data_IF_540938279806
#
_entry.id   IF_540938279806
#
_cell.length_a   1.000
_cell.length_b   1.000
_cell.length_c   1.000
_cell.angle_alpha   90.00
_cell.angle_beta   90.00
_cell.angle_gamma   90.00
#
_symmetry.space_group_name_H-M   'P 1'
#
loop_
_entity.id
_entity.type
_entity.pdbx_description
1 polymer ?
#
# COMPACT_ATOMS: atom_id res chain seq x y z
N UNK A 1 47.32 15.39 25.04
CA UNK A 1 47.00 16.52 24.44
C UNK A 1 46.80 16.35 22.22
N UNK A 2 47.27 15.28 21.94
CA UNK A 2 47.30 14.35 21.31
C UNK A 2 45.82 13.93 20.57
N UNK A 3 45.10 13.51 21.70
CA UNK A 3 43.68 12.49 21.75
C UNK A 3 43.11 13.20 21.37
N UNK A 4 42.49 14.10 21.87
CA UNK A 4 41.39 15.58 21.89
C UNK A 4 40.94 16.31 20.73
N UNK A 5 42.15 16.29 19.94
CA UNK A 5 42.07 16.88 18.23
C UNK A 5 41.55 15.39 17.49
N UNK A 6 41.94 14.36 17.50
CA UNK A 6 41.54 13.13 16.54
C UNK A 6 40.00 12.72 17.27
N UNK A 7 39.74 13.40 18.38
CA UNK A 7 37.88 13.19 18.48
C UNK A 7 37.16 14.44 18.28
N UNK A 8 37.55 15.49 18.15
CA UNK A 8 36.86 16.63 16.63
C UNK A 8 36.80 16.82 15.80
N UNK A 9 38.24 15.96 15.19
CA UNK A 9 38.08 15.55 13.20
C UNK A 9 37.09 14.72 13.21
N UNK A 10 36.94 13.20 14.38
CA UNK A 10 36.11 12.23 13.94
C UNK A 10 34.79 12.82 14.12
N UNK A 11 34.33 13.37 15.31
CA UNK A 11 33.05 14.21 15.18
C UNK A 11 32.80 14.83 13.82
N UNK A 12 33.69 15.73 13.01
CA UNK A 12 33.22 17.20 12.04
C UNK A 12 33.11 15.94 10.88
N UNK A 13 33.49 14.77 10.82
CA UNK A 13 33.55 13.67 9.68
C UNK A 13 32.37 13.59 9.59
N UNK A 14 31.68 12.84 10.95
CA UNK A 14 31.04 12.29 11.28
C UNK A 14 29.41 13.32 11.08
N UNK A 15 29.45 14.73 10.98
CA UNK A 15 28.59 15.88 11.10
C UNK A 15 28.72 15.93 9.58
N UNK A 16 29.80 15.70 8.90
CA UNK A 16 29.63 15.91 7.22
C UNK A 16 29.29 15.00 6.34
N UNK A 17 28.88 13.87 6.90
CA UNK A 17 28.51 12.71 6.85
C UNK A 17 26.63 12.65 6.64
N UNK A 18 26.34 12.67 7.69
CA UNK A 18 25.44 13.15 7.90
C UNK A 18 24.77 14.15 6.87
N UNK A 19 25.05 15.37 7.15
CA UNK A 19 24.68 16.97 5.98
C UNK A 19 24.86 16.03 4.92
N UNK A 20 25.79 15.74 4.44
CA UNK A 20 25.99 14.90 2.72
C UNK A 20 24.55 14.04 2.72
N UNK A 21 24.36 13.29 3.83
CA UNK A 21 23.23 11.65 3.39
C UNK A 21 21.72 12.80 3.61
N UNK A 22 21.47 13.93 4.23
CA UNK A 22 20.46 14.90 4.23
C UNK A 22 20.16 15.58 2.77
N UNK A 23 21.33 15.76 1.88
CA UNK A 23 21.66 16.42 0.68
C UNK A 23 20.94 15.80 -0.07
N UNK A 24 21.76 14.33 -0.06
CA UNK A 24 21.57 13.11 -0.49
C UNK A 24 19.82 12.86 -0.84
N UNK A 25 19.41 13.14 0.52
CA UNK A 25 17.71 12.97 0.21
C UNK A 25 17.04 13.65 0.05
N UNK A 26 17.29 15.25 0.15
CA UNK A 26 16.75 16.37 -0.95
C UNK A 26 16.97 16.29 -2.50
N UNK A 27 17.79 15.70 -2.70
CA UNK A 27 18.42 15.43 -4.38
C UNK A 27 16.54 14.37 -4.52
N UNK A 28 16.96 13.11 -4.14
CA UNK A 28 15.95 12.12 -4.59
C UNK A 28 14.52 12.57 -3.98
N UNK A 29 13.95 13.29 -2.91
CA UNK A 29 12.51 14.09 -3.44
C UNK A 29 12.86 14.93 -4.06
N UNK A 30 13.80 15.60 -4.97
CA UNK A 30 13.33 16.77 -6.16
C UNK A 30 13.10 15.49 -7.11
N UNK A 31 13.74 14.40 -7.49
CA UNK A 31 13.63 13.35 -8.58
C UNK A 31 12.40 12.92 -8.29
N UNK A 32 11.48 12.31 -7.71
CA UNK A 32 10.59 12.06 -7.37
C UNK A 32 9.58 12.98 -7.80
N UNK A 33 9.42 14.03 -7.26
CA UNK A 33 9.06 15.41 -7.70
C UNK A 33 8.28 15.77 -9.01
N UNK A 34 10.14 15.62 -9.43
CA UNK A 34 10.06 15.79 -11.12
C UNK A 34 9.45 14.41 -12.14
N UNK A 35 9.62 13.23 -11.80
CA UNK A 35 9.19 12.28 -12.48
C UNK A 35 7.52 12.37 -12.49
N UNK A 36 7.27 12.98 -11.49
CA UNK A 36 6.05 12.92 -10.97
C UNK A 36 4.96 13.90 -12.06
N UNK A 37 6.03 14.90 -12.09
CA UNK A 37 5.78 15.94 -13.34
C UNK A 37 5.67 15.36 -14.55
N UNK A 38 6.73 14.53 -15.15
CA UNK A 38 7.00 14.02 -16.77
C UNK A 38 5.68 12.81 -17.07
N UNK A 39 5.02 12.21 -15.61
CA UNK A 39 4.03 11.71 -15.89
C UNK A 39 2.70 12.79 -15.88
N UNK A 40 2.50 13.81 -15.31
CA UNK A 40 1.46 14.52 -15.74
C UNK A 40 1.39 15.97 -17.02
N UNK A 41 2.30 15.94 -17.13
CA UNK A 41 3.26 17.03 -18.26
C UNK A 41 3.75 16.61 -19.18
N UNK A 42 2.79 15.55 -20.15
CA UNK A 42 2.99 15.06 -21.53
C UNK A 42 4.15 14.88 -22.69
N UNK A 43 4.82 14.00 -22.52
CA UNK A 43 5.17 13.75 -23.87
C UNK A 43 4.35 12.45 -24.70
N UNK A 44 4.80 13.02 -26.48
CA UNK A 44 3.87 12.72 -27.09
C UNK A 44 3.59 11.50 -27.42
N UNK A 45 2.12 11.03 -28.16
CA UNK A 45 2.12 9.43 -28.81
C UNK A 45 3.05 9.18 -29.44
N UNK A 46 3.80 8.24 -29.78
CA UNK A 46 4.95 7.20 -30.88
C UNK A 46 3.39 7.79 -32.14
N UNK A 47 3.82 8.30 -33.19
CA UNK A 47 2.92 8.34 -34.13
C UNK A 47 2.75 7.34 -35.16
N UNK A 48 1.36 6.73 -34.86
CA UNK A 48 1.73 5.57 -36.45
C UNK A 48 1.62 6.26 -37.56
N UNK A 49 1.78 5.18 -38.35
CA UNK A 49 2.54 6.11 -39.71
C UNK A 49 1.10 6.49 -41.06
N UNK A 50 1.52 7.20 -40.98
CA UNK A 50 0.49 8.79 -42.52
C UNK A 50 -0.21 7.25 -42.95
N UNK A 51 -1.29 7.73 -43.01
CA UNK A 51 -2.34 7.14 -43.93
C UNK A 51 -3.48 8.42 -43.76
N UNK A 52 -2.97 9.54 -43.33
CA UNK A 52 -3.82 10.59 -44.53
C UNK A 52 -4.80 10.85 -43.95
N UNK A 53 -5.59 10.90 -42.58
CA UNK A 53 -6.81 11.56 -42.68
C UNK A 53 -7.46 11.99 -41.02
N UNK A 54 -6.54 13.15 -40.56
CA UNK A 54 -6.98 13.55 -39.50
C UNK A 54 -8.30 14.81 -39.76
N UNK A 55 -9.51 14.75 -39.48
CA UNK A 55 -10.16 15.99 -39.40
C UNK A 55 -10.12 17.29 -38.66
N UNK A 56 -9.85 18.39 -38.68
CA UNK A 56 -9.70 19.56 -37.94
C UNK A 56 -11.28 19.86 -38.85
N UNK A 57 -11.46 20.65 -36.88
CA UNK A 57 -12.74 21.04 -36.88
C UNK A 57 -13.42 21.20 -35.56
N UNK A 58 -13.49 22.56 -35.14
CA UNK A 58 -14.23 22.92 -33.51
C UNK A 58 -13.51 22.63 -32.35
N UNK A 59 -13.52 23.50 -31.52
CA UNK A 59 -12.59 23.63 -30.66
C UNK A 59 -13.11 23.23 -29.22
N UNK A 60 -12.40 23.30 -28.34
CA UNK A 60 -12.30 23.02 -27.24
C UNK A 60 -13.82 22.91 -26.27
N UNK A 61 -14.37 21.42 -26.19
CA UNK A 61 -15.53 21.05 -25.82
C UNK A 61 -15.47 21.47 -24.17
N UNK A 62 -15.91 22.67 -23.56
CA UNK A 62 -16.35 22.83 -21.87
C UNK A 62 -17.19 21.61 -21.37
N UNK A 63 -16.31 20.99 -20.24
CA UNK A 63 -17.09 20.12 -19.46
C UNK A 63 -18.62 20.47 -18.89
N UNK A 64 -19.11 19.83 -19.05
CA UNK A 64 -20.36 19.53 -18.16
C UNK A 64 -20.17 18.62 -16.96
N UNK A 65 -20.43 19.67 -15.90
CA UNK A 65 -20.75 18.54 -14.42
C UNK A 65 -22.16 18.76 -14.60
N UNK A 66 -22.56 17.64 -14.46
CA UNK A 66 -24.34 17.12 -13.98
C UNK A 66 -24.27 15.51 -14.33
N UNK A 67 -24.48 14.77 -13.28
CA UNK A 67 -25.75 13.94 -12.87
C UNK A 67 -26.20 12.84 -13.60
N UNK A 68 -25.93 11.97 -12.88
CA UNK A 68 -26.85 10.45 -12.87
C UNK A 68 -27.30 9.34 -13.89
N UNK A 69 -27.66 8.46 -13.85
CA UNK A 69 -27.92 6.93 -14.32
C UNK A 69 -27.23 6.66 -15.12
N UNK A 70 -27.12 5.20 -14.89
CA UNK A 70 -25.89 4.46 -15.85
C UNK A 70 -25.53 2.89 -15.71
N UNK A 71 -26.84 1.93 -14.98
CA UNK A 71 -27.25 0.90 -16.06
C UNK A 71 -25.91 -0.28 -16.03
N UNK A 72 -26.06 -1.20 -14.99
CA UNK A 72 -25.92 -2.61 -15.15
C UNK A 72 -24.59 -2.97 -16.37
N UNK A 73 -22.96 -2.81 -16.01
CA UNK A 73 -22.61 -3.76 -16.49
C UNK A 73 -22.38 -4.86 -16.31
N UNK A 74 -23.07 -5.89 -17.43
CA UNK A 74 -23.60 -7.81 -17.35
C UNK A 74 -21.52 -7.92 -17.05
N UNK A 75 -21.73 -8.59 -16.07
CA UNK A 75 -20.68 -9.60 -15.81
C UNK A 75 -20.48 -10.27 -16.59
N UNK A 76 -19.38 -10.34 -17.37
CA UNK A 76 -18.87 -10.90 -18.36
C UNK A 76 -18.56 -12.33 -17.83
N UNK A 77 -19.40 -13.37 -18.15
CA UNK A 77 -19.65 -15.02 -18.48
C UNK A 77 -17.97 -15.75 -18.48
N UNK A 78 -16.88 -15.34 -17.19
CA UNK A 78 -15.44 -15.95 -18.03
C UNK A 78 -15.30 -16.31 -16.43
N UNK A 79 -16.26 -16.85 -15.41
CA UNK A 79 -15.63 -17.60 -13.67
C UNK A 79 -14.93 -18.69 -14.10
N UNK A 80 -13.64 -18.77 -14.83
CA UNK A 80 -12.64 -19.99 -14.58
C UNK A 80 -12.19 -19.13 -13.68
N UNK A 81 -12.47 -20.01 -12.21
CA UNK A 81 -12.00 -19.89 -10.92
C UNK A 81 -10.26 -20.74 -10.83
N UNK A 82 -9.40 -20.38 -11.69
CA UNK A 82 -7.67 -20.03 -10.66
C UNK A 82 -8.27 -20.09 -8.95
N UNK A 83 -8.91 -20.41 -8.46
CA UNK A 83 -8.29 -20.34 -6.75
C UNK A 83 -7.04 -20.77 -6.92
N UNK A 84 -5.80 -20.00 -6.93
CA UNK A 84 -4.61 -20.33 -6.42
C UNK A 84 -4.83 -21.56 -4.83
N UNK A 85 -4.21 -22.65 -5.34
CA UNK A 85 -4.60 -23.62 -3.81
C UNK A 85 -3.07 -23.03 -3.38
N UNK A 86 -3.90 -22.48 -1.95
CA UNK A 86 -3.22 -22.43 -1.01
C UNK A 86 -2.54 -23.41 -0.80
N UNK A 87 -0.84 -22.87 -1.20
CA UNK A 87 -0.37 -24.05 -0.32
C UNK A 87 -0.12 -24.39 1.14
N UNK A 88 -0.46 -25.35 1.42
CA UNK A 88 -0.74 -25.54 3.08
C UNK A 88 -0.54 -25.20 4.12
N UNK A 89 -0.46 -23.38 4.42
CA UNK A 89 -0.05 -22.65 5.08
C UNK A 89 1.34 -23.46 6.27
N UNK A 90 2.17 -24.31 6.33
CA UNK A 90 2.81 -24.31 7.39
C UNK A 90 2.03 -23.46 8.88
N UNK A 91 1.51 -24.51 9.84
CA UNK A 91 0.64 -23.99 10.75
C UNK A 91 1.49 -23.13 12.09
N UNK A 92 2.34 -23.09 11.93
CA UNK A 92 3.64 -22.78 12.89
C UNK A 92 3.95 -20.95 11.78
N UNK A 93 3.88 -20.94 10.95
CA UNK A 93 4.24 -19.53 10.12
C UNK A 93 3.52 -18.52 10.38
N UNK A 94 4.31 -17.46 11.26
CA UNK A 94 3.06 -16.35 11.81
C UNK A 94 2.63 -15.48 10.56
N UNK A 95 1.33 -15.25 10.59
CA UNK A 95 -0.13 -15.37 9.71
C UNK A 95 0.24 -13.55 9.81
N UNK A 96 0.22 -13.05 8.23
CA UNK A 96 0.73 -11.58 8.04
C UNK A 96 -0.61 -10.78 8.82
N UNK A 97 0.01 -9.44 8.97
CA UNK A 97 -0.62 -8.82 10.16
C UNK A 97 -1.98 -8.23 9.51
N UNK A 98 -3.14 -7.79 9.77
CA UNK A 98 -4.04 -7.05 9.44
C UNK A 98 -3.68 -6.10 9.47
N UNK A 99 -4.19 -5.23 7.90
CA UNK A 99 -3.84 -3.81 7.64
C UNK A 99 -4.79 -3.01 8.26
N UNK A 100 -4.39 -1.71 8.21
CA UNK A 100 -5.12 -0.93 9.21
C UNK A 100 -6.62 -1.11 9.07
N UNK A 101 -7.17 -0.42 7.64
CA UNK A 101 -8.41 -0.52 7.12
C UNK A 101 -9.31 -2.48 7.26
N UNK A 102 -8.05 -3.05 7.19
CA UNK A 102 -8.59 -4.41 7.85
C UNK A 102 -9.03 -4.83 8.94
N UNK A 103 -8.60 -4.22 9.96
CA UNK A 103 -8.94 -4.41 11.52
C UNK A 103 -9.73 -3.46 11.71
N UNK A 104 -10.33 -2.04 11.33
CA UNK A 104 -11.68 -1.37 11.35
C UNK A 104 -12.86 -1.97 10.60
N UNK A 105 -12.18 -2.97 9.59
CA UNK A 105 -13.61 -3.65 8.63
C UNK A 105 -13.84 -4.55 9.48
N UNK A 106 -13.06 -5.65 10.38
CA UNK A 106 -13.49 -6.66 11.15
C UNK A 106 -14.36 -5.94 12.22
N UNK A 107 -14.06 -5.13 12.93
CA UNK A 107 -15.05 -4.58 14.10
C UNK A 107 -16.02 -3.65 13.71
N UNK A 108 -16.10 -3.03 12.58
CA UNK A 108 -17.60 -2.31 12.28
C UNK A 108 -18.38 -3.53 11.31
N UNK A 109 -17.65 -4.42 10.66
CA UNK A 109 -18.43 -5.70 10.09
C UNK A 109 -19.28 -6.34 11.20
N UNK A 110 -18.68 -6.95 12.58
CA UNK A 110 -19.23 -7.40 13.64
C UNK A 110 -20.13 -6.23 13.94
N UNK A 111 -20.38 -5.37 13.87
CA UNK A 111 -21.29 -4.19 14.90
C UNK A 111 -22.41 -4.12 13.77
N UNK A 112 -21.96 -4.12 12.38
CA UNK A 112 -23.14 -4.45 11.26
C UNK A 112 -23.99 -5.64 10.80
N UNK A 113 -23.26 -6.61 11.45
CA UNK A 113 -23.86 -7.92 11.29
C UNK A 113 -24.70 -8.31 12.53
N UNK A 114 -24.33 -7.77 13.47
CA UNK A 114 -25.19 -7.76 14.44
C UNK A 114 -26.42 -6.78 14.28
N UNK A 115 -26.26 -5.80 14.11
CA UNK A 115 -27.44 -4.73 13.69
C UNK A 115 -28.44 -5.26 12.39
N UNK A 116 -27.85 -5.98 11.65
CA UNK A 116 -28.49 -6.39 9.97
C UNK A 116 -27.85 -8.14 10.11
N UNK A 117 -27.96 -8.73 10.67
CA UNK A 117 -27.95 -10.36 10.61
C UNK A 117 -28.21 -10.65 8.94
N UNK A 118 -29.31 -9.97 8.52
CA UNK A 118 -30.02 -10.42 7.18
C UNK A 118 -28.78 -9.76 5.92
N UNK A 119 -28.42 -8.83 6.08
CA UNK A 119 -27.84 -8.36 4.97
C UNK A 119 -26.64 -8.36 3.72
N UNK A 120 -26.28 -8.67 2.83
CA UNK A 120 -25.47 -9.32 2.50
C UNK A 120 -23.83 -8.86 2.80
N UNK A 121 -22.89 -9.77 3.00
CA UNK A 121 -21.53 -9.18 3.30
C UNK A 121 -21.15 -8.29 2.10
N UNK A 122 -21.50 -8.00 1.00
CA UNK A 122 -20.89 -7.13 0.02
C UNK A 122 -21.44 -6.04 0.21
N UNK A 123 -22.88 -5.59 0.55
CA UNK A 123 -23.73 -3.93 0.73
C UNK A 123 -22.43 -3.91 2.18
N UNK A 124 -22.16 -4.82 3.34
CA UNK A 124 -21.80 -4.47 4.48
C UNK A 124 -20.38 -3.24 3.81
N UNK A 125 -19.45 -4.46 3.04
CA UNK A 125 -18.07 -3.74 2.84
C UNK A 125 -18.16 -2.57 2.39
N UNK A 126 -19.28 -2.07 1.38
CA UNK A 126 -19.58 -1.24 0.83
C UNK A 126 -19.49 -0.37 1.94
N UNK A 127 -20.98 -0.32 2.60
CA UNK A 127 -20.86 1.02 3.80
C UNK A 127 -19.54 0.87 4.57
N UNK A 128 -19.23 0.17 4.96
CA UNK A 128 -17.54 0.06 5.70
C UNK A 128 -16.05 0.93 4.98
N UNK A 129 -16.67 0.86 3.36
CA UNK A 129 -15.69 1.66 2.91
C UNK A 129 -15.93 3.18 2.85
N UNK A 130 -17.26 3.45 2.53
CA UNK A 130 -17.21 4.41 2.39
C UNK A 130 -17.04 5.48 3.91
N UNK A 131 -17.43 4.47 5.14
CA UNK A 131 -17.26 5.18 6.43
C UNK A 131 -16.03 5.39 6.48
N UNK A 132 -15.07 4.61 6.11
CA UNK A 132 -13.55 4.69 5.92
C UNK A 132 -13.22 5.94 5.63
N UNK A 133 -13.85 6.35 4.48
CA UNK A 133 -13.55 7.31 3.46
C UNK A 133 -13.64 8.98 4.03
N UNK A 134 -14.89 8.43 4.67
CA UNK A 134 -15.32 9.83 5.49
C UNK A 134 -14.55 9.99 6.62
N UNK A 135 -14.02 8.97 7.66
CA UNK A 135 -13.35 9.05 8.53
C UNK A 135 -12.38 9.98 8.86
N UNK A 136 -12.06 10.69 10.28
CA UNK A 136 -11.32 11.99 9.53
C UNK A 136 -9.95 11.02 10.29
N UNK A 137 -9.11 11.92 9.60
CA UNK A 137 -7.44 11.69 9.27
C UNK A 137 -6.75 11.27 11.26
N UNK A 138 -6.89 11.58 12.11
CA UNK A 138 -6.51 11.57 13.48
C UNK A 138 -7.03 9.85 14.05
N UNK A 139 -8.34 9.69 13.34
CA UNK A 139 -8.89 8.30 13.80
C UNK A 139 -8.29 6.96 12.89
N UNK A 140 -7.68 7.44 11.69
CA UNK A 140 -6.88 6.58 10.68
C UNK A 140 -5.64 6.94 11.02
N UNK A 141 -4.71 7.75 11.43
CA UNK A 141 -3.53 7.84 12.26
C UNK A 141 -3.85 6.82 13.48
N UNK A 142 -4.58 6.85 14.30
CA UNK A 142 -4.47 5.45 15.59
C UNK A 142 -4.45 3.85 15.08
N UNK A 143 -5.82 3.76 13.85
CA UNK A 143 -5.72 2.40 13.02
C UNK A 143 -4.08 1.72 12.57
N UNK A 144 -3.49 2.86 11.89
CA UNK A 144 -2.27 3.07 11.49
C UNK A 144 -1.07 2.69 12.49
N UNK A 145 -1.25 3.33 14.03
CA UNK A 145 -0.37 3.05 14.78
C UNK A 145 -0.39 1.46 14.93
N UNK A 146 -1.91 1.20 15.43
CA UNK A 146 -2.22 -0.44 15.57
C UNK A 146 -1.86 -1.12 14.79
N UNK A 147 -1.83 -1.22 13.33
CA UNK A 147 -1.28 -1.36 12.45
C UNK A 147 0.37 -2.13 12.59
N UNK A 148 1.11 -0.59 12.81
CA UNK A 148 2.40 -0.42 12.32
C UNK A 148 2.74 -1.53 14.42
N UNK A 149 2.38 -1.46 14.89
CA UNK A 149 2.79 -2.15 16.47
C UNK A 149 2.21 -3.63 15.72
N UNK A 150 1.08 -4.17 15.24
CA UNK A 150 0.73 -5.53 14.65
C UNK A 150 2.37 -5.88 13.81
N UNK A 151 2.60 -5.19 13.09
CA UNK A 151 3.18 -5.46 12.05
C UNK A 151 5.09 -6.02 12.34
N UNK A 152 4.88 -4.72 13.85
CA UNK A 152 6.58 -5.19 14.22
C UNK A 152 6.58 -6.63 15.18
N UNK A 153 5.67 -6.70 15.57
CA UNK A 153 5.10 -7.69 16.60
C UNK A 153 5.21 -9.12 15.88
N UNK A 154 4.83 -9.14 14.11
CA UNK A 154 4.48 -9.94 13.61
C UNK A 154 6.34 -10.29 13.26
N UNK A 155 6.95 -9.28 12.71
CA UNK A 155 8.34 -9.59 12.21
C UNK A 155 8.96 -9.81 13.16
N UNK A 156 8.95 -9.34 14.67
CA UNK A 156 9.69 -10.02 16.02
C UNK A 156 9.08 -11.38 15.47
N UNK A 157 8.21 -11.83 15.79
CA UNK A 157 7.49 -13.70 15.67
C UNK A 157 8.19 -14.45 14.11
N UNK A 158 7.90 -13.45 13.09
CA UNK A 158 8.77 -14.24 12.07
C UNK A 158 10.37 -14.11 11.97
N UNK A 159 10.93 -13.63 12.67
CA UNK A 159 12.45 -13.81 12.75
C UNK A 159 12.52 -14.45 13.71
N UNK A 160 12.14 -14.88 14.75
CA UNK A 160 12.04 -16.31 15.61
C UNK A 160 11.50 -17.31 15.02
N UNK A 161 10.42 -17.27 14.69
CA UNK A 161 10.24 -18.44 13.38
C UNK A 161 10.78 -19.02 13.05
N UNK A 162 12.18 -17.96 11.83
CA UNK A 162 13.05 -18.20 10.82
C UNK A 162 14.04 -18.65 11.61
N UNK A 163 14.84 -17.89 12.31
CA UNK A 163 15.30 -18.61 13.06
C UNK A 163 15.30 -20.25 14.24
N UNK A 164 13.98 -20.76 14.00
CA UNK A 164 13.27 -21.65 14.77
C UNK A 164 13.03 -22.56 13.58
N UNK A 165 12.90 -22.46 12.54
CA UNK A 165 12.77 -23.41 11.22
C UNK A 165 14.10 -23.84 10.43
N UNK A 166 15.02 -22.68 10.99
CA UNK A 166 16.35 -23.94 10.69
C UNK A 166 17.00 -24.96 12.14
N UNK A 167 16.48 -24.80 12.71
CA UNK A 167 16.20 -26.14 13.83
C UNK A 167 15.50 -26.26 14.75
N UNK A 168 14.60 -27.26 14.17
CA UNK A 168 15.03 -28.64 14.05
C UNK A 168 14.57 -29.67 12.73
N UNK A 169 15.37 -29.96 11.66
CA UNK A 169 15.10 -31.68 11.20
C UNK A 169 15.74 -32.31 11.23
N UNK A 170 16.60 -32.33 12.36
CA UNK A 170 17.31 -33.42 12.77
C UNK A 170 17.24 -33.77 14.51
N UNK A 171 16.94 -35.12 14.33
CA UNK A 171 16.42 -36.37 15.72
C UNK A 171 14.86 -35.97 16.00
N UNK A 172 14.03 -37.17 15.84
CA UNK A 172 14.07 -38.63 16.38
C UNK A 172 13.22 -39.45 15.32
N UNK A 173 13.95 -40.10 14.96
CA UNK A 173 12.97 -41.36 14.94
C UNK A 173 13.97 -42.10 13.88
N UNK A 174 14.60 -43.15 15.20
CA UNK A 174 15.17 -44.68 15.04
C UNK A 174 15.66 -44.98 16.14
#
# INVERSE_FOLDING_TARGET
MATDTNAIEFAKLQLVGSLQGLAQHLRECAMVAEAYGHTLMGQPFPHLPVNGQFPMGMGPPVMPVAQENGKKRKRGEDAEGKKRAKKPKDPNAPKRPASSYLLFQNDVRNELKAKHPDMRNNELLSTIAKLWADMPQEQKDEYERRNKLAKDKWLAQKAIYEGKAEAPAVAVSV
#
